data_IF_344105960827
#
_entry.id   IF_344105960827
#
_cell.length_a   1.000
_cell.length_b   1.000
_cell.length_c   1.000
_cell.angle_alpha   90.00
_cell.angle_beta   90.00
_cell.angle_gamma   90.00
#
_symmetry.space_group_name_H-M   'P 1'
#
loop_
_entity.id
_entity.type
_entity.pdbx_description
1 polymer ?
#
# COMPACT_ATOMS: atom_id res chain seq x y z
N UNK A 1 -15.17 3.77 -17.23
CA UNK A 1 -15.93 5.35 -17.24
C UNK A 1 -15.47 6.14 -15.97
N UNK A 2 -14.76 4.76 -14.99
CA UNK A 2 -14.09 5.56 -13.97
C UNK A 2 -12.66 5.16 -13.63
N UNK A 3 -11.93 5.44 -14.47
CA UNK A 3 -10.66 5.16 -14.31
C UNK A 3 -9.86 6.23 -14.59
N UNK A 4 -8.49 6.41 -13.57
CA UNK A 4 -7.92 7.61 -13.44
C UNK A 4 -7.80 8.64 -14.46
N UNK A 5 -7.24 8.16 -15.46
CA UNK A 5 -6.85 8.71 -16.91
C UNK A 5 -8.32 9.49 -17.23
N UNK A 6 -9.33 9.15 -16.67
CA UNK A 6 -10.47 9.97 -17.58
C UNK A 6 -11.00 10.80 -16.02
N UNK A 7 -9.66 11.32 -15.04
CA UNK A 7 -10.05 11.80 -14.15
C UNK A 7 -9.10 12.69 -14.17
N UNK A 8 -8.12 13.23 -14.75
CA UNK A 8 -7.04 14.71 -14.85
C UNK A 8 -5.85 13.92 -14.72
N UNK A 9 -6.04 12.63 -14.77
CA UNK A 9 -3.88 11.66 -14.43
C UNK A 9 -4.03 11.48 -15.48
N UNK A 10 -2.63 12.17 -15.94
CA UNK A 10 -1.74 12.25 -16.96
C UNK A 10 -0.79 10.83 -16.96
N UNK A 11 -1.00 10.24 -15.96
CA UNK A 11 -0.31 8.50 -15.90
C UNK A 11 -0.90 7.80 -15.01
N UNK A 12 -1.07 6.54 -15.17
CA UNK A 12 -1.67 5.61 -14.55
C UNK A 12 -1.38 4.32 -14.20
N UNK A 13 -0.50 3.95 -12.72
CA UNK A 13 -0.38 2.86 -12.73
C UNK A 13 -0.86 1.82 -11.85
N UNK A 14 -2.07 1.05 -11.66
CA UNK A 14 -2.56 0.43 -10.92
C UNK A 14 -3.15 -1.22 -11.37
N UNK A 15 -3.54 -1.69 -10.15
CA UNK A 15 -4.25 -3.10 -10.13
C UNK A 15 -5.61 -2.57 -10.48
N UNK A 16 -6.13 -4.20 -10.50
CA UNK A 16 -7.86 -4.15 -11.06
C UNK A 16 -8.38 -3.55 -9.70
N UNK A 17 -9.92 -3.23 -9.63
CA UNK A 17 -10.91 -2.71 -8.91
C UNK A 17 -10.83 -4.00 -7.68
N UNK A 18 -10.94 -3.22 -6.15
CA UNK A 18 -11.53 -3.57 -5.37
C UNK A 18 -9.73 -4.49 -4.26
N UNK A 19 -8.81 -3.90 -5.09
CA UNK A 19 -7.73 -4.47 -4.12
C UNK A 19 -7.22 -5.74 -4.67
N UNK A 20 -5.71 -5.99 -4.92
CA UNK A 20 -4.94 -7.40 -4.92
C UNK A 20 -5.46 -8.45 -4.61
N UNK A 21 -6.05 -8.82 -3.43
CA UNK A 21 -6.61 -9.99 -3.09
C UNK A 21 -8.23 -9.91 -3.10
N UNK A 22 -8.70 -9.22 -3.95
CA UNK A 22 -10.27 -9.06 -3.64
C UNK A 22 -11.03 -9.20 -5.07
N UNK A 23 -10.51 -9.66 -6.33
CA UNK A 23 -10.35 -10.36 -7.50
C UNK A 23 -11.97 -10.47 -7.41
N UNK A 24 -12.79 -10.49 -8.55
CA UNK A 24 -14.11 -10.47 -8.95
C UNK A 24 -14.42 -10.99 -10.40
N UNK A 25 -15.27 -11.38 -10.82
CA UNK A 25 -15.23 -12.02 -12.10
C UNK A 25 -15.30 -10.50 -12.43
N UNK A 26 -14.52 -10.58 -13.73
CA UNK A 26 -14.42 -9.48 -14.59
C UNK A 26 -13.14 -8.32 -14.28
N UNK A 27 -11.88 -8.74 -13.14
CA UNK A 27 -11.50 -7.62 -12.55
C UNK A 27 -9.89 -8.58 -12.92
N UNK A 28 -9.66 -9.38 -13.73
CA UNK A 28 -8.99 -10.12 -14.13
C UNK A 28 -7.23 -9.89 -15.05
N UNK A 29 -7.21 -8.15 -15.14
CA UNK A 29 -6.06 -8.06 -15.01
C UNK A 29 -4.66 -8.32 -13.89
N UNK A 30 -5.24 -8.28 -12.73
CA UNK A 30 -4.19 -8.65 -11.89
C UNK A 30 -4.19 -10.36 -11.47
N UNK A 31 -5.18 -11.66 -11.54
CA UNK A 31 -5.21 -12.37 -11.56
C UNK A 31 -5.76 -13.50 -12.33
N UNK A 32 -4.65 -14.09 -12.97
CA UNK A 32 -4.67 -15.00 -13.62
C UNK A 32 -5.03 -15.99 -13.08
N UNK A 33 -6.38 -17.36 -13.65
CA UNK A 33 -6.98 -18.01 -12.82
C UNK A 33 -6.87 -19.12 -12.20
N UNK A 34 -4.82 -19.51 -12.22
CA UNK A 34 -4.40 -20.74 -11.44
C UNK A 34 -3.42 -19.77 -10.49
N UNK A 35 -3.76 -18.21 -10.07
CA UNK A 35 -2.97 -18.05 -8.88
C UNK A 35 -2.94 -17.95 -7.49
N UNK A 36 -2.42 -18.87 -6.84
CA UNK A 36 -2.64 -19.29 -5.94
C UNK A 36 -2.53 -17.50 -4.68
N UNK A 37 -3.24 -17.49 -3.71
CA UNK A 37 -3.64 -16.65 -2.86
C UNK A 37 -2.76 -15.97 -2.28
N UNK A 38 -1.53 -16.86 -1.77
CA UNK A 38 -0.71 -16.56 -1.26
C UNK A 38 0.43 -15.44 -1.75
N UNK A 39 0.30 -15.80 -3.04
CA UNK A 39 1.08 -15.20 -3.47
C UNK A 39 0.79 -13.56 -4.27
N UNK A 40 -0.36 -13.40 -4.14
CA UNK A 40 -1.16 -12.56 -4.73
C UNK A 40 -0.63 -11.06 -4.72
N UNK A 41 0.28 -10.40 -3.62
CA UNK A 41 1.27 -9.60 -3.63
C UNK A 41 2.50 -9.45 -4.04
N UNK A 42 3.03 -9.93 -4.67
CA UNK A 42 3.72 -10.44 -5.38
C UNK A 42 3.51 -10.97 -7.18
N UNK A 43 4.66 -10.27 -7.61
CA UNK A 43 4.57 -10.47 -9.49
C UNK A 43 3.70 -9.68 -9.87
N UNK A 44 2.63 -9.03 -9.57
CA UNK A 44 1.55 -8.28 -10.11
C UNK A 44 1.39 -8.28 -11.26
N UNK A 45 0.13 -8.62 -11.79
CA UNK A 45 -0.09 -7.69 -13.09
C UNK A 45 -0.52 -6.54 -13.06
N UNK A 46 -0.34 -5.36 -13.18
CA UNK A 46 -0.73 -3.79 -13.19
C UNK A 46 -1.31 -3.44 -14.71
N UNK A 47 -2.31 -2.60 -14.49
CA UNK A 47 -2.49 -1.62 -15.83
C UNK A 47 -1.90 -0.14 -15.50
N UNK A 48 -0.92 -0.38 -16.43
CA UNK A 48 0.10 1.00 -17.04
C UNK A 48 -0.77 1.70 -18.35
N UNK A 49 -0.94 2.89 -17.70
CA UNK A 49 -2.14 3.50 -18.89
C UNK A 49 -3.17 2.53 -19.47
N UNK A 50 -2.79 2.16 -20.39
CA UNK A 50 -4.08 1.19 -21.10
C UNK A 50 -3.35 0.34 -21.57
N UNK A 51 -2.43 -0.68 -21.03
CA UNK A 51 -1.64 -1.72 -21.03
C UNK A 51 -1.37 -2.37 -20.14
N UNK A 52 -1.80 -3.71 -20.16
CA UNK A 52 -1.32 -4.66 -18.99
C UNK A 52 -0.13 -4.81 -19.08
N UNK A 53 0.86 -5.00 -18.03
CA UNK A 53 1.69 -5.18 -16.97
C UNK A 53 2.39 -6.01 -16.10
N UNK A 54 3.47 -6.86 -16.58
CA UNK A 54 3.31 -7.86 -15.57
C UNK A 54 5.00 -7.17 -14.31
N UNK A 55 4.54 -7.37 -13.41
CA UNK A 55 5.98 -6.82 -12.30
C UNK A 55 6.57 -7.89 -11.63
N UNK A 56 7.59 -7.62 -11.12
CA UNK A 56 8.19 -8.45 -10.35
C UNK A 56 8.52 -8.07 -8.49
N UNK A 57 8.35 -8.85 -7.76
CA UNK A 57 8.58 -8.08 -6.39
C UNK A 57 7.11 -7.96 -6.02
N UNK A 58 7.11 -7.33 -4.58
CA UNK A 58 6.19 -7.13 -3.65
C UNK A 58 5.66 -6.18 -4.04
N UNK A 59 3.83 -6.21 -4.09
CA UNK A 59 3.34 -4.82 -4.86
C UNK A 59 3.40 -3.65 -4.09
N UNK A 60 3.88 -3.28 -3.28
CA UNK A 60 4.30 -2.31 -2.29
C UNK A 60 5.12 -1.68 -3.13
N UNK A 61 6.60 -2.28 -3.13
CA UNK A 61 7.36 -2.00 -3.70
C UNK A 61 7.44 -1.74 -5.23
N UNK A 62 6.96 -2.36 -5.91
CA UNK A 62 6.67 -2.24 -7.31
C UNK A 62 5.68 -0.60 -7.56
N UNK A 63 4.57 -0.33 -6.74
CA UNK A 63 3.92 1.53 -6.44
C UNK A 63 5.02 2.03 -6.36
N UNK A 64 5.91 2.33 -5.52
CA UNK A 64 6.75 2.97 -4.87
C UNK A 64 7.92 3.46 -6.23
N UNK A 65 8.44 1.92 -7.01
CA UNK A 65 9.27 2.52 -7.86
C UNK A 65 8.46 3.03 -9.06
N UNK A 66 7.30 2.77 -9.62
CA UNK A 66 6.46 3.20 -10.44
C UNK A 66 7.02 4.96 -10.38
N UNK A 67 5.99 5.06 -9.04
CA UNK A 67 5.83 6.50 -8.91
C UNK A 67 7.35 7.72 -8.81
N UNK A 68 8.01 6.76 -8.23
CA UNK A 68 10.09 7.38 -8.12
C UNK A 68 10.04 7.52 -9.78
N UNK A 69 9.92 6.68 -10.59
CA UNK A 69 10.14 6.25 -11.71
C UNK A 69 10.05 7.57 -12.60
N UNK A 70 8.34 7.78 -12.11
CA UNK A 70 7.35 9.13 -13.31
C UNK A 70 8.00 10.23 -12.74
N UNK A 71 8.24 10.20 -11.20
CA UNK A 71 8.71 11.75 -10.46
C UNK A 71 9.80 12.32 -10.76
N UNK A 72 11.08 11.25 -11.25
CA UNK A 72 12.09 11.71 -11.54
C UNK A 72 12.20 12.10 -13.00
N UNK A 73 11.20 11.57 -13.79
CA UNK A 73 11.13 12.21 -15.11
C UNK A 73 10.10 13.42 -15.16
N UNK A 74 9.35 13.73 -14.16
CA UNK A 74 8.88 14.94 -14.30
C UNK A 74 10.11 16.03 -13.74
N UNK A 75 10.95 15.89 -12.99
CA UNK A 75 11.32 16.39 -12.27
C UNK A 75 12.97 16.92 -13.66
N UNK A 76 13.41 15.83 -14.52
CA UNK A 76 13.74 16.12 -15.53
C UNK A 76 13.29 17.22 -16.47
N UNK A 77 12.29 16.77 -16.87
CA UNK A 77 11.60 18.11 -17.78
C UNK A 77 11.30 19.40 -17.15
N UNK A 78 11.34 19.23 -15.45
CA UNK A 78 10.99 20.83 -15.12
C UNK A 78 9.53 21.31 -14.94
N UNK A 79 8.71 19.68 -15.21
CA UNK A 79 7.09 19.75 -14.81
C UNK A 79 6.96 19.87 -13.73
N UNK A 80 5.87 20.83 -13.15
CA UNK A 80 5.31 20.65 -11.35
C UNK A 80 4.29 19.22 -11.80
N UNK A 81 4.39 18.62 -10.91
CA UNK A 81 3.50 17.43 -10.63
C UNK A 81 2.52 17.08 -9.47
N UNK A 82 1.78 16.37 -9.62
CA UNK A 82 0.85 15.53 -8.42
C UNK A 82 1.41 14.45 -8.65
N UNK A 83 1.26 13.43 -7.66
CA UNK A 83 1.59 11.89 -7.51
C UNK A 83 0.66 11.80 -5.94
N UNK A 84 -0.20 10.30 -6.98
CA UNK A 84 -1.27 9.98 -5.34
C UNK A 84 -0.67 8.94 -5.70
N UNK A 85 -0.17 8.23 -4.54
CA UNK A 85 0.63 6.94 -4.56
C UNK A 85 0.08 5.91 -3.34
N UNK A 86 -1.08 5.11 -3.78
CA UNK A 86 -2.02 4.62 -3.31
C UNK A 86 -1.72 2.80 -2.94
N UNK A 87 -1.36 2.67 -1.70
CA UNK A 87 -0.72 1.24 -1.29
C UNK A 87 -1.67 0.12 -1.24
N UNK A 88 -1.90 -1.20 -1.65
CA UNK A 88 -3.02 -2.21 -0.92
C UNK A 88 -2.37 -2.91 0.58
N UNK A 89 -1.19 -2.54 0.74
CA UNK A 89 -0.84 -2.62 2.15
C UNK A 89 -1.33 -1.63 3.37
N UNK A 90 -1.67 -1.52 4.29
CA UNK A 90 -1.53 -3.24 5.04
C UNK A 90 -3.13 -3.81 5.27
N UNK A 91 -4.00 -3.62 3.86
CA UNK A 91 -5.32 -4.94 4.00
C UNK A 91 -4.94 -6.09 3.96
N UNK A 92 -5.55 -6.90 3.95
CA UNK A 92 -5.80 -8.60 3.88
C UNK A 92 -5.93 -8.54 2.31
N UNK A 93 -4.91 -10.16 1.85
CA UNK A 93 -4.47 -10.74 3.01
C UNK A 93 -2.97 -10.20 3.40
N UNK A 94 -3.00 -10.52 4.60
CA UNK A 94 -1.65 -10.25 5.39
C UNK A 94 -0.60 -10.95 5.28
N UNK A 95 -0.23 -10.46 3.80
CA UNK A 95 1.00 -11.09 4.04
C UNK A 95 1.82 -9.58 3.30
N UNK A 96 3.55 -10.21 3.57
CA UNK A 96 4.48 -9.49 3.76
C UNK A 96 6.12 -10.31 2.99
N UNK A 97 6.72 -9.88 2.68
CA UNK A 97 8.10 -10.10 2.23
C UNK A 97 8.95 -11.01 3.23
N UNK A 98 9.19 -11.97 3.55
CA UNK A 98 9.84 -12.35 4.74
C UNK A 98 10.82 -11.72 5.65
N UNK A 99 11.47 -10.90 5.12
CA UNK A 99 12.75 -10.20 5.97
C UNK A 99 12.04 -9.46 6.73
N UNK A 100 10.42 -8.72 6.49
CA UNK A 100 10.00 -8.01 7.27
C UNK A 100 9.00 -8.41 8.34
N UNK A 101 8.83 -9.92 7.91
CA UNK A 101 7.71 -10.79 8.23
C UNK A 101 8.21 -11.00 10.34
N UNK A 102 10.17 -11.56 10.21
CA UNK A 102 10.75 -11.72 10.65
C UNK A 102 11.44 -11.29 12.23
N UNK A 103 11.51 -9.93 12.46
CA UNK A 103 11.31 -9.54 13.55
C UNK A 103 10.16 -10.00 14.25
N UNK A 104 9.37 -9.83 13.76
CA UNK A 104 7.86 -9.72 14.32
C UNK A 104 7.69 -11.27 14.76
N UNK A 105 7.92 -12.26 14.45
CA UNK A 105 7.98 -13.85 14.33
C UNK A 105 9.12 -13.81 16.11
N UNK A 106 10.14 -13.15 15.49
CA UNK A 106 11.06 -13.21 17.44
C UNK A 106 10.57 -12.77 17.80
N UNK A 107 9.40 -11.97 18.14
CA UNK A 107 8.72 -11.06 19.41
C UNK A 107 7.84 -12.57 19.60
N UNK A 108 7.22 -13.48 19.07
CA UNK A 108 6.27 -14.47 19.33
C UNK A 108 4.60 -14.12 18.77
N UNK A 109 4.75 -13.09 17.86
CA UNK A 109 3.39 -12.87 16.99
C UNK A 109 3.10 -14.01 16.36
N UNK A 110 1.61 -13.89 16.25
CA UNK A 110 0.99 -14.85 15.40
C UNK A 110 1.21 -14.14 13.61
N UNK A 111 1.17 -15.54 12.86
CA UNK A 111 1.49 -14.96 11.62
C UNK A 111 0.59 -14.08 10.63
N UNK A 112 -0.81 -13.79 11.30
CA UNK A 112 -1.46 -13.09 10.72
C UNK A 112 -0.51 -11.36 11.35
N UNK A 113 -0.33 -11.24 12.27
CA UNK A 113 -0.33 -10.07 13.05
C UNK A 113 1.69 -9.91 12.31
N UNK A 114 2.44 -10.82 12.13
CA UNK A 114 3.62 -10.79 11.68
C UNK A 114 3.12 -10.25 9.84
N UNK A 115 2.40 -10.68 9.46
CA UNK A 115 2.22 -10.30 7.67
C UNK A 115 1.81 -8.79 7.80
N UNK A 116 0.70 -8.61 8.64
CA UNK A 116 -0.19 -6.99 9.10
C UNK A 116 1.28 -5.85 9.31
N UNK A 117 2.08 -6.13 10.08
CA UNK A 117 3.09 -5.50 11.02
C UNK A 117 4.38 -5.40 9.33
N UNK A 118 4.64 -6.29 9.23
CA UNK A 118 5.32 -6.78 7.85
C UNK A 118 5.13 -5.76 6.98
N UNK A 119 4.17 -5.89 6.78
CA UNK A 119 3.41 -4.78 5.62
C UNK A 119 3.70 -3.35 6.32
N UNK A 120 3.65 -2.97 7.27
CA UNK A 120 3.30 -1.56 7.52
C UNK A 120 5.11 -1.42 7.81
N UNK A 121 6.01 -2.20 7.82
CA UNK A 121 7.83 -1.76 7.78
C UNK A 121 7.93 -1.72 6.59
N UNK A 122 7.33 -2.57 6.07
CA UNK A 122 7.76 -2.23 3.93
C UNK A 122 7.49 -0.80 3.68
N UNK A 123 5.64 -1.04 4.14
CA UNK A 123 5.65 1.05 3.86
C UNK A 123 6.63 1.58 4.14
N UNK A 124 6.78 1.96 5.60
CA UNK A 124 7.60 2.61 6.33
C UNK A 124 8.86 2.75 5.00
N UNK A 125 9.57 1.96 5.04
CA UNK A 125 11.21 1.97 3.93
C UNK A 125 10.76 2.31 2.95
N UNK A 126 9.53 2.05 2.35
CA UNK A 126 9.56 2.80 1.38
C UNK A 126 9.34 4.36 1.34
N UNK A 127 8.46 4.95 2.02
CA UNK A 127 8.63 5.90 2.62
C UNK A 127 9.78 6.78 2.81
N UNK A 128 10.42 5.81 3.56
CA UNK A 128 12.16 6.63 3.75
C UNK A 128 12.75 6.55 2.36
N UNK A 129 12.39 5.35 1.43
CA UNK A 129 12.99 5.84 0.14
C UNK A 129 12.88 7.08 -0.75
N UNK A 130 11.70 7.03 -0.63
CA UNK A 130 10.70 8.71 -1.48
C UNK A 130 11.08 9.70 -0.91
N UNK A 131 11.64 9.77 0.43
CA UNK A 131 11.78 11.04 0.95
C UNK A 131 13.62 11.16 0.64
N UNK A 132 14.19 9.97 0.64
CA UNK A 132 15.43 10.31 0.00
C UNK A 132 15.61 10.79 -1.21
N UNK A 133 14.86 10.42 -1.84
CA UNK A 133 15.32 10.46 -3.47
C UNK A 133 14.57 11.67 -3.68
N UNK A 134 13.62 12.43 -2.91
CA UNK A 134 13.44 13.89 -3.04
C UNK A 134 14.15 14.71 -2.47
N UNK A 135 15.40 14.25 -1.53
CA UNK A 135 15.96 15.07 -1.35
C UNK A 135 17.58 15.20 -2.34
N UNK A 136 18.20 13.81 -2.52
CA UNK A 136 19.15 13.66 -3.50
C UNK A 136 18.39 14.58 -5.03
N UNK A 137 17.08 14.60 -5.13
CA UNK A 137 17.00 15.70 -6.21
C UNK A 137 16.54 17.35 -6.01
N UNK A 138 16.90 17.33 -5.01
CA UNK A 138 16.45 18.73 -4.60
C UNK A 138 15.39 19.17 -4.30
N UNK A 139 14.42 18.38 -4.43
CA UNK A 139 12.85 18.61 -4.57
C UNK A 139 12.34 18.64 -3.37
N UNK A 140 13.00 18.61 -2.05
CA UNK A 140 12.25 18.73 -1.21
C UNK A 140 11.80 20.31 -0.54
N UNK A 141 12.10 21.11 -0.80
CA UNK A 141 11.89 22.49 -0.74
C UNK A 141 10.91 22.83 -1.51
N UNK A 142 10.35 22.42 -2.05
CA UNK A 142 9.15 22.70 -2.95
C UNK A 142 8.05 21.74 -3.34
N UNK A 143 8.25 20.34 -2.54
CA UNK A 143 7.35 19.58 -2.68
C UNK A 143 6.67 19.21 -1.38
N UNK A 144 5.01 18.99 -1.46
CA UNK A 144 4.61 18.87 -0.51
C UNK A 144 4.35 17.37 -0.23
N UNK A 145 4.16 16.47 1.07
CA UNK A 145 4.16 15.20 0.66
C UNK A 145 3.25 15.04 2.10
N UNK A 146 2.59 14.72 1.72
CA UNK A 146 1.14 14.08 2.55
C UNK A 146 1.17 12.45 2.66
N UNK A 147 0.84 12.26 4.27
CA UNK A 147 0.56 10.88 4.26
C UNK A 147 -0.13 10.77 5.50
N UNK A 148 -1.03 9.97 4.54
CA UNK A 148 -2.81 9.40 5.51
C UNK A 148 -2.81 7.69 5.24
N UNK A 149 -4.09 7.73 6.05
CA UNK A 149 -4.85 6.30 5.65
C UNK A 149 -5.91 6.79 5.19
N UNK A 150 -6.67 5.73 4.27
CA UNK A 150 -8.08 6.14 3.91
C UNK A 150 -9.43 5.54 4.51
N UNK A 151 -9.02 5.08 5.86
CA UNK A 151 -10.10 4.91 6.87
C UNK A 151 -9.45 4.23 7.98
N UNK A 152 -10.04 4.46 9.46
CA UNK A 152 -9.43 3.99 10.92
C UNK A 152 -9.73 2.44 10.90
N UNK A 153 -9.10 1.87 12.01
CA UNK A 153 -8.70 0.36 11.93
C UNK A 153 -9.63 -0.79 11.44
N UNK A 154 -9.47 -1.66 10.74
CA UNK A 154 -10.50 -2.85 10.50
C UNK A 154 -10.15 -3.51 11.87
N UNK A 155 -11.44 -4.37 12.70
CA UNK A 155 -11.01 -4.76 14.11
C UNK A 155 -10.32 -6.25 14.04
N UNK A 156 -9.46 -5.90 15.10
CA UNK A 156 -8.10 -7.25 15.58
C UNK A 156 -7.35 -6.82 15.35
N UNK A 157 -6.49 -6.08 16.36
CA UNK A 157 -5.16 -5.44 16.87
C UNK A 157 -3.93 -6.71 16.31
N UNK A 158 -2.98 -6.28 17.10
CA UNK A 158 -1.85 -7.50 17.16
C UNK A 158 -2.23 -8.66 18.65
N UNK A 159 -1.68 -9.87 18.06
CA UNK A 159 -1.97 -10.71 18.85
C UNK A 159 -0.26 -11.83 18.72
N UNK A 160 -0.72 -12.11 20.29
CA UNK A 160 0.55 -12.69 20.44
C UNK A 160 0.18 -14.05 20.66
N UNK A 161 1.29 -15.32 19.69
CA UNK A 161 0.73 -16.98 19.46
C UNK A 161 0.20 -17.46 20.95
N UNK A 162 -0.58 -17.60 20.70
CA UNK A 162 -0.92 -18.39 21.94
C UNK A 162 -1.32 -17.80 23.58
N UNK A 163 -1.69 -16.45 23.51
CA UNK A 163 -2.04 -15.70 24.70
C UNK A 163 -3.76 -14.87 23.83
N UNK A 164 -4.90 -14.29 24.85
CA UNK A 164 -5.52 -13.92 24.53
C UNK A 164 -5.35 -12.52 23.95
N UNK A 165 -6.20 -12.14 23.41
CA UNK A 165 -6.03 -11.21 22.36
C UNK A 165 -5.57 -9.79 23.44
N UNK A 166 -4.27 -9.57 23.32
CA UNK A 166 -3.58 -8.02 23.55
C UNK A 166 -4.60 -7.23 22.54
N UNK A 167 -5.75 -6.26 22.26
CA UNK A 167 -5.70 -5.49 21.15
C UNK A 167 -5.09 -3.92 21.34
N UNK A 168 -4.20 -3.70 20.76
CA UNK A 168 -4.44 -1.91 20.99
C UNK A 168 -5.39 -1.52 20.30
N UNK A 169 -5.93 -0.77 21.67
CA UNK A 169 -7.29 0.07 21.65
C UNK A 169 -6.68 1.62 21.61
N UNK A 170 -7.12 2.35 20.38
CA UNK A 170 -6.95 3.54 20.13
C UNK A 170 -7.92 4.20 21.24
N UNK A 171 -9.16 3.53 22.07
CA UNK A 171 -9.87 4.53 22.62
C UNK A 171 -11.18 4.59 21.92
N UNK A 172 -11.09 5.34 20.29
CA UNK A 172 -12.21 5.37 19.66
C UNK A 172 -13.38 4.59 19.51
N UNK A 173 -14.49 4.68 19.86
CA UNK A 173 -15.64 3.97 19.62
C UNK A 173 -15.25 3.32 17.86
N UNK A 174 -15.37 2.17 17.77
CA UNK A 174 -15.40 1.17 16.64
C UNK A 174 -14.35 1.21 15.81
N UNK A 175 -14.40 1.33 14.05
CA UNK A 175 -13.51 1.14 13.40
C UNK A 175 -14.16 0.96 12.21
N UNK A 176 -13.12 0.77 11.10
CA UNK A 176 -13.59 0.35 10.04
C UNK A 176 -15.49 0.34 9.46
N UNK A 177 -15.82 0.73 8.38
CA UNK A 177 -16.88 1.17 8.22
C UNK A 177 -18.02 1.73 9.10
N UNK A 178 -17.51 2.38 9.98
CA UNK A 178 -18.11 2.99 10.55
C UNK A 178 -17.76 4.64 10.61
N UNK A 179 -19.51 4.92 10.88
CA UNK A 179 -19.10 7.08 10.84
C UNK A 179 -18.41 7.07 12.56
N UNK A 180 -18.25 6.49 12.99
CA UNK A 180 -17.51 7.31 14.76
C UNK A 180 -15.99 7.43 14.54
N UNK A 181 -15.49 8.00 15.15
CA UNK A 181 -14.20 8.44 15.02
C UNK A 181 -13.16 6.66 14.61
N UNK A 182 -13.50 5.57 15.48
CA UNK A 182 -12.84 4.51 15.55
C UNK A 182 -12.85 4.38 13.97
N UNK A 183 -13.30 4.86 12.85
CA UNK A 183 -13.68 4.69 11.56
C UNK A 183 -13.40 5.61 10.36
N UNK A 184 -13.25 6.80 11.07
CA UNK A 184 -12.87 7.87 10.48
C UNK A 184 -11.97 9.14 10.65
N UNK A 185 -11.38 9.23 12.34
CA UNK A 185 -10.23 9.66 12.80
C UNK A 185 -9.32 8.48 12.30
N UNK A 186 -7.96 9.40 11.26
CA UNK A 186 -6.89 8.52 10.68
C UNK A 186 -5.03 9.26 10.81
N UNK A 187 -4.41 8.79 10.64
CA UNK A 187 -3.48 9.64 10.95
C UNK A 187 -3.24 10.21 9.58
N UNK A 188 -2.97 11.60 9.84
CA UNK A 188 -1.95 12.64 8.66
C UNK A 188 -1.05 13.16 9.31
N UNK A 189 -0.18 13.32 8.27
CA UNK A 189 1.11 14.04 8.07
C UNK A 189 1.63 14.61 6.94
N UNK A 190 1.79 16.25 6.98
CA UNK A 190 2.55 16.46 6.13
C UNK A 190 3.82 17.59 6.87
#
# INVERSE_FOLDING_TARGET
AYQPYNRGFSEVFIHGAGGIGQSYQGSCADFPPNRVKETRYFDIAALHNDTIVKTEGFCTDVFFQAALGWIKEQHQAKTPFFAYISTNAPHGPMIAPGKYKKRFADLGWDEKTQGRYGMIENIDDNVGLLMKKLDQWKLWDNTLVIFMTDNGQAGGGARLAGKPNRIFSTGFKTGKGSPFEGGTHVPAFW
#
